data_IF_897892084359
#
_entry.id   IF_897892084359
#
_cell.length_a   1.000
_cell.length_b   1.000
_cell.length_c   1.000
_cell.angle_alpha   90.00
_cell.angle_beta   90.00
_cell.angle_gamma   90.00
#
_symmetry.space_group_name_H-M   'P 1'
#
loop_
_entity.id
_entity.type
_entity.pdbx_description
1 polymer ?
#
# COMPACT_ATOMS: atom_id res chain seq x y z
N UNK A 1 -3.73 -19.74 -10.93
CA UNK A 1 -2.49 -18.29 -10.24
C UNK A 1 -1.63 -19.14 -10.35
N UNK A 2 -0.68 -17.74 -10.54
CA UNK A 2 0.75 -18.43 -10.81
C UNK A 2 1.57 -18.57 -9.66
N UNK A 3 2.12 -19.74 -9.95
CA UNK A 3 2.94 -20.00 -8.00
C UNK A 3 4.15 -18.86 -8.22
N UNK A 4 3.67 -17.83 -6.74
CA UNK A 4 4.12 -16.86 -6.26
C UNK A 4 3.46 -15.78 -6.44
N UNK A 5 2.18 -15.75 -7.15
CA UNK A 5 1.43 -14.88 -7.22
C UNK A 5 0.62 -13.74 -5.73
N UNK A 6 0.01 -13.24 -5.66
CA UNK A 6 -1.24 -13.26 -4.66
C UNK A 6 -0.79 -11.74 -3.77
N UNK A 7 0.71 -11.36 -3.80
CA UNK A 7 1.76 -10.81 -2.56
C UNK A 7 1.08 -9.06 -3.53
N UNK A 8 0.89 -8.56 -4.18
CA UNK A 8 0.74 -7.35 -4.55
C UNK A 8 0.01 -6.37 -3.40
N UNK A 9 -1.17 -6.68 -2.93
CA UNK A 9 -1.62 -5.80 -2.27
C UNK A 9 -1.07 -5.95 -0.86
N UNK A 10 -0.79 -7.15 -0.27
CA UNK A 10 0.04 -7.17 0.98
C UNK A 10 1.19 -6.18 0.60
N UNK A 11 2.02 -6.40 -0.32
CA UNK A 11 3.37 -6.07 -0.65
C UNK A 11 2.85 -4.59 -0.83
N UNK A 12 2.45 -3.66 -1.45
CA UNK A 12 2.16 -2.21 -1.02
C UNK A 12 1.44 -1.70 -0.14
N UNK A 13 0.68 -2.60 0.50
CA UNK A 13 0.41 -1.70 2.37
C UNK A 13 2.15 -2.25 3.31
N UNK A 14 2.69 -3.41 2.84
CA UNK A 14 4.34 -2.90 3.74
C UNK A 14 4.75 -1.60 3.46
N UNK A 15 4.93 -1.96 2.28
CA UNK A 15 6.09 -0.10 1.55
C UNK A 15 5.13 1.39 2.09
N UNK A 16 3.95 1.33 1.90
CA UNK A 16 3.17 2.43 2.48
C UNK A 16 3.20 2.66 3.94
N UNK A 17 3.40 1.36 4.68
CA UNK A 17 3.64 1.38 5.94
C UNK A 17 5.16 1.82 6.46
N UNK A 18 5.99 1.59 5.89
CA UNK A 18 7.35 1.89 5.73
C UNK A 18 7.72 3.26 5.85
N UNK A 19 6.61 3.78 4.95
CA UNK A 19 7.14 5.58 4.48
C UNK A 19 6.09 6.27 5.27
N UNK A 20 5.43 5.87 6.27
CA UNK A 20 4.60 6.64 7.27
C UNK A 20 3.35 6.77 6.43
N UNK A 21 2.50 5.77 5.62
CA UNK A 21 1.79 6.02 4.63
C UNK A 21 0.72 5.42 5.28
N UNK A 22 0.07 4.58 4.48
CA UNK A 22 -1.42 3.99 4.52
C UNK A 22 -2.39 3.20 2.97
N UNK A 23 -2.55 2.20 3.00
CA UNK A 23 -3.52 1.72 1.89
C UNK A 23 -5.12 1.49 1.92
N UNK A 24 -6.01 1.41 1.27
CA UNK A 24 -7.21 0.48 1.24
C UNK A 24 -7.63 -0.01 0.21
N UNK A 25 -8.24 -1.56 0.16
CA UNK A 25 -8.42 -2.01 -0.80
C UNK A 25 -9.50 -2.81 -0.80
N UNK A 26 -10.31 -2.48 -1.89
CA UNK A 26 -11.69 -3.35 -1.68
C UNK A 26 -12.68 -3.00 -2.76
N UNK A 27 -13.44 -3.45 -2.76
CA UNK A 27 -14.90 -2.99 -3.39
C UNK A 27 -15.36 -1.63 -3.12
N UNK A 28 -15.92 -0.38 -3.85
CA UNK A 28 -16.81 0.63 -3.19
C UNK A 28 -17.86 0.66 -3.90
N UNK A 29 -18.73 1.38 -3.20
CA UNK A 29 -20.71 1.14 -3.67
C UNK A 29 -20.67 1.60 -4.86
N UNK A 30 -19.96 2.18 -5.63
CA UNK A 30 -19.77 2.55 -6.95
C UNK A 30 -19.73 1.16 -7.83
N UNK A 31 -19.36 -0.22 -7.24
CA UNK A 31 -19.21 -1.31 -8.25
C UNK A 31 -17.82 -1.62 -8.67
N UNK A 32 -17.13 -0.05 -7.95
CA UNK A 32 -15.49 -0.34 -8.67
C UNK A 32 -14.41 -1.26 -7.83
N UNK A 33 -13.53 -2.08 -8.05
CA UNK A 33 -13.13 -2.32 -7.09
C UNK A 33 -11.61 -1.25 -7.20
N UNK A 34 -11.47 -0.72 -5.66
CA UNK A 34 -10.27 0.63 -5.67
C UNK A 34 -8.89 -0.16 -5.00
N UNK A 35 -7.87 0.09 -5.27
CA UNK A 35 -6.55 0.47 -4.54
C UNK A 35 -6.23 1.95 -4.30
N UNK A 36 -6.21 2.22 -2.61
CA UNK A 36 -5.89 4.02 -3.00
C UNK A 36 -4.72 3.53 -2.04
N UNK A 37 -3.44 4.25 -1.82
CA UNK A 37 -2.24 5.03 -1.13
C UNK A 37 -1.78 6.19 -0.80
N UNK A 38 -2.10 6.50 0.47
CA UNK A 38 -1.75 7.83 1.11
C UNK A 38 -0.88 7.62 1.55
N UNK A 39 0.06 8.55 1.38
CA UNK A 39 1.74 8.67 1.09
C UNK A 39 2.03 10.02 1.71
N UNK A 40 2.57 10.50 3.15
CA UNK A 40 3.31 12.31 3.17
C UNK A 40 4.13 12.37 2.24
N UNK A 41 3.85 13.45 1.86
CA UNK A 41 4.60 14.62 0.77
C UNK A 41 6.44 14.81 1.38
N UNK A 42 6.40 14.61 2.85
CA UNK A 42 7.84 14.64 3.29
C UNK A 42 8.04 13.47 4.19
N UNK A 43 8.85 12.83 4.13
CA UNK A 43 9.65 11.47 4.43
C UNK A 43 9.97 11.65 5.92
N UNK A 44 9.70 11.30 7.04
CA UNK A 44 10.74 11.79 8.20
C UNK A 44 12.09 10.60 7.62
N UNK A 45 13.12 11.71 7.44
CA UNK A 45 14.42 11.04 7.84
C UNK A 45 14.60 9.65 8.08
N UNK A 46 14.84 8.45 7.36
CA UNK A 46 16.07 7.04 8.15
C UNK A 46 16.99 7.73 9.06
N UNK A 47 16.66 6.85 10.36
CA UNK A 47 18.58 7.45 11.15
C UNK A 47 18.98 6.20 10.24
N UNK A 48 19.98 7.07 9.70
CA UNK A 48 21.28 6.26 9.55
C UNK A 48 21.46 5.33 10.35
N UNK A 49 21.87 4.09 9.74
CA UNK A 49 22.60 2.38 10.25
C UNK A 49 23.41 3.07 10.87
#
# INVERSE_FOLDING_TARGET
ARPGGGRGLTGVAERALLLGGATEAGPRDDGVWRLAARLPLHTRAKEPR
#
